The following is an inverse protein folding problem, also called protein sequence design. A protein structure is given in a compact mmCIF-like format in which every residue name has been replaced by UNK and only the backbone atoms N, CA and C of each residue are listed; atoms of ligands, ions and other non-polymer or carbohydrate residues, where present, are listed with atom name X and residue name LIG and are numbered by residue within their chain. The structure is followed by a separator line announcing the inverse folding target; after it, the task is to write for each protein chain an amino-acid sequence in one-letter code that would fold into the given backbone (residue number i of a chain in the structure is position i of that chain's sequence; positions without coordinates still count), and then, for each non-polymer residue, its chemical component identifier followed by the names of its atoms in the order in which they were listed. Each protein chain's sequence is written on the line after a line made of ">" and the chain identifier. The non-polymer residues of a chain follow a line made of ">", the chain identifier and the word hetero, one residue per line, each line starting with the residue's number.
data_IF_734067745389
#
_entry.id   IF_734067745389
#
_cell.length_a   1.000
_cell.length_b   1.000
_cell.length_c   1.000
_cell.angle_alpha   90.00
_cell.angle_beta   90.00
_cell.angle_gamma   90.00
#
_symmetry.space_group_name_H-M   'P 1'
#
loop_
_entity.id
_entity.type
_entity.pdbx_description
1 polymer ?
#
# COMPACT_ATOMS: atom_id res chain seq x y z
N UNK A 1 13.63 10.93 26.21
CA UNK A 1 13.73 10.86 25.23
C UNK A 1 13.00 9.64 24.29
N UNK A 2 13.18 8.43 25.40
CA UNK A 2 11.77 7.48 24.94
C UNK A 2 10.58 7.79 24.37
N UNK A 3 9.67 8.49 25.31
CA UNK A 3 8.56 9.08 24.93
C UNK A 3 8.19 10.00 23.76
N UNK A 4 9.16 11.10 23.57
CA UNK A 4 8.88 11.46 22.34
C UNK A 4 9.38 10.38 21.12
N UNK A 5 10.22 9.53 20.82
CA UNK A 5 10.04 8.55 19.84
C UNK A 5 8.86 7.63 19.68
N UNK A 6 8.74 7.27 20.75
CA UNK A 6 7.13 6.64 20.81
C UNK A 6 5.66 7.39 20.53
N UNK A 7 5.85 8.63 20.62
CA UNK A 7 4.46 9.29 19.98
C UNK A 7 4.85 9.89 18.49
N UNK A 8 6.17 9.92 18.19
CA UNK A 8 6.33 9.98 17.13
C UNK A 8 5.78 8.82 16.07
N UNK A 9 6.41 7.87 16.47
CA UNK A 9 5.84 6.39 15.90
C UNK A 9 4.24 6.16 15.63
N UNK A 10 3.69 6.54 16.79
CA UNK A 10 2.43 5.93 17.03
C UNK A 10 1.36 7.20 16.01
N UNK A 11 1.96 8.56 15.80
CA UNK A 11 1.17 9.28 14.98
C UNK A 11 1.64 9.17 13.27
N UNK A 12 2.15 7.98 13.08
CA UNK A 12 2.76 7.61 11.55
C UNK A 12 1.83 5.82 11.32
N UNK A 13 1.89 5.27 12.59
CA UNK A 13 1.64 4.26 12.37
C UNK A 13 -0.06 3.75 11.59
N UNK A 14 -0.89 4.55 11.52
CA UNK A 14 -2.19 4.82 11.14
C UNK A 14 -1.67 4.91 9.07
N UNK A 15 -1.11 6.01 8.98
CA UNK A 15 -0.79 5.84 7.44
C UNK A 15 0.46 4.70 6.54
N UNK A 16 1.05 4.30 7.38
CA UNK A 16 2.22 3.07 6.99
C UNK A 16 1.04 2.03 7.08
N UNK A 17 -0.04 1.54 8.03
CA UNK A 17 -0.97 0.76 7.68
C UNK A 17 -1.85 1.24 6.49
N UNK A 18 -2.63 2.16 6.21
CA UNK A 18 -2.69 2.47 4.70
C UNK A 18 -1.98 2.08 3.78
N UNK A 19 -0.70 2.11 4.18
CA UNK A 19 -0.16 2.18 2.51
C UNK A 19 0.75 0.93 2.50
N UNK A 20 0.88 0.12 3.76
CA UNK A 20 1.87 -1.75 3.22
C UNK A 20 0.73 -2.65 4.17
N UNK A 21 0.05 -2.18 4.82
CA UNK A 21 -1.17 -3.73 5.24
C UNK A 21 -2.68 -3.82 4.33
N UNK A 22 -3.02 -2.68 3.97
CA UNK A 22 -4.17 -2.20 3.74
C UNK A 22 -3.91 -3.16 1.65
N UNK A 23 -3.01 -2.42 1.00
CA UNK A 23 -2.57 -3.50 -0.10
C UNK A 23 -2.57 -4.61 -0.02
N UNK A 24 -2.33 -5.60 1.04
CA UNK A 24 -1.94 -6.57 1.00
C UNK A 24 -3.19 -7.29 1.32
N UNK A 25 -4.13 -6.86 2.16
CA UNK A 25 -5.06 -7.39 2.56
C UNK A 25 -6.20 -6.86 1.55
N UNK A 26 -6.00 -5.97 0.48
CA UNK A 26 -7.05 -5.91 -0.88
C UNK A 26 -6.58 -6.94 -2.02
N UNK A 27 -5.08 -7.17 -2.34
CA UNK A 27 -4.74 -8.59 -2.69
C UNK A 27 -5.23 -9.64 -2.48
N UNK A 28 -5.44 -9.80 -0.95
CA UNK A 28 -6.19 -11.19 -0.48
C UNK A 28 -7.70 -11.38 -0.55
N UNK A 29 -8.26 -10.35 -0.55
CA UNK A 29 -9.81 -10.24 -1.45
C UNK A 29 -9.76 -10.84 -2.61
N UNK A 30 -9.31 -10.39 -3.55
CA UNK A 30 -9.01 -11.08 -4.93
C UNK A 30 -8.65 -12.19 -5.07
N UNK A 31 -8.66 -12.83 -6.10
CA UNK A 31 -8.04 -14.48 -6.99
C UNK A 31 -8.37 -14.11 -8.54
N UNK A 32 -7.59 -15.14 -8.82
CA UNK A 32 -7.35 -15.38 -10.39
C UNK A 32 -7.16 -14.35 -11.14
N UNK A 33 -6.14 -13.72 -10.62
CA UNK A 33 -5.58 -12.71 -11.61
C UNK A 33 -4.93 -13.46 -12.94
N UNK A 34 -5.06 -12.67 -14.07
CA UNK A 34 -4.65 -12.82 -15.14
C UNK A 34 -3.24 -12.03 -15.65
N UNK A 35 -2.19 -12.33 -15.80
CA UNK A 35 -1.10 -11.68 -15.87
C UNK A 35 -0.73 -11.02 -16.94
N UNK A 36 -1.65 -11.18 -18.40
CA UNK A 36 -1.25 -9.92 -18.84
C UNK A 36 -2.22 -8.93 -19.03
N UNK A 37 -3.59 -8.66 -18.16
CA UNK A 37 -4.21 -7.64 -18.38
C UNK A 37 -4.07 -7.48 -16.65
N UNK A 38 -3.66 -7.82 -15.77
CA UNK A 38 -3.86 -7.65 -14.78
C UNK A 38 -4.67 -7.46 -13.64
N UNK A 39 -5.77 -8.25 -14.14
CA UNK A 39 -7.27 -7.84 -13.68
C UNK A 39 -7.48 -9.14 -13.20
N UNK A 40 -8.34 -9.04 -11.85
CA UNK A 40 -8.74 -10.36 -11.05
C UNK A 40 -10.07 -10.99 -11.53
N UNK A 41 -10.08 -12.22 -11.35
CA UNK A 41 -11.35 -12.72 -11.80
C UNK A 41 -12.78 -12.61 -10.86
N UNK A 42 -11.90 -12.57 -9.93
CA UNK A 42 -13.16 -12.59 -8.58
C UNK A 42 -12.91 -12.20 -7.09
N UNK A 43 -13.58 -11.45 -6.63
CA UNK A 43 -13.45 -10.89 -5.09
C UNK A 43 -14.28 -10.98 -4.11
N UNK A 44 -14.07 -11.58 -3.22
CA UNK A 44 -15.06 -11.90 -1.70
C UNK A 44 -15.99 -10.91 -1.87
N UNK A 45 -15.34 -9.35 -1.33
CA UNK A 45 -16.04 -7.88 -1.44
C UNK A 45 -15.76 -7.78 -3.00
N UNK A 46 -17.08 -7.86 -3.73
CA UNK A 46 -16.66 -7.41 -5.25
C UNK A 46 -17.23 -5.93 -5.12
N UNK A 47 -16.53 -4.85 -4.96
CA UNK A 47 -17.02 -3.35 -5.32
C UNK A 47 -15.45 -3.28 -6.77
N UNK A 48 -16.45 -2.28 -7.63
CA UNK A 48 -15.45 -1.85 -8.45
C UNK A 48 -13.95 -0.59 -7.65
N UNK A 49 -14.28 -0.42 -7.04
CA UNK A 49 -12.97 0.42 -6.25
C UNK A 49 -12.15 -0.45 -5.80
N UNK A 50 -12.54 -1.74 -4.85
CA UNK A 50 -11.60 -2.66 -4.69
C UNK A 50 -11.03 -3.19 -5.28
N UNK A 51 -11.87 -4.06 -6.26
CA UNK A 51 -11.23 -4.00 -7.04
C UNK A 51 -9.85 -3.93 -7.96
N UNK A 52 -10.19 -2.38 -8.82
CA UNK A 52 -9.24 -1.93 -9.52
C UNK A 52 -8.10 -1.35 -8.20
N UNK A 53 -8.18 -1.22 -7.27
CA UNK A 53 -6.81 -1.28 -5.59
C UNK A 53 -6.34 -2.16 -5.92
N UNK A 54 -7.02 -3.46 -5.35
CA UNK A 54 -6.29 -4.91 -5.90
C UNK A 54 -5.29 -5.54 -6.74
N UNK A 55 -6.00 -5.16 -8.26
CA UNK A 55 -5.58 -4.77 -9.32
C UNK A 55 -3.90 -4.21 -9.53
N UNK A 56 -4.12 -2.73 -8.83
CA UNK A 56 -3.20 -1.86 -9.54
C UNK A 56 -1.94 -2.63 -8.51
N UNK A 57 -2.33 -3.23 -7.07
CA UNK A 57 -1.23 -3.73 -6.57
C UNK A 57 -0.47 -4.62 -6.83
N UNK A 58 -1.59 -5.82 -7.66
CA UNK A 58 -1.13 -6.96 -8.35
C UNK A 58 0.13 -6.69 -9.33
N UNK A 59 -0.30 -5.72 -10.13
CA UNK A 59 0.38 -4.88 -11.59
C UNK A 59 1.78 -4.33 -10.86
N UNK A 60 1.45 -3.33 -10.00
CA UNK A 60 3.10 -3.16 -9.12
C UNK A 60 3.91 -4.20 -8.66
N UNK A 61 3.35 -4.95 -7.73
CA UNK A 61 4.13 -6.43 -8.03
C UNK A 61 4.91 -7.41 -8.70
N UNK A 62 3.90 -7.15 -9.64
CA UNK A 62 4.41 -8.04 -10.97
C UNK A 62 5.17 -7.75 -11.89
N UNK A 63 5.22 -6.13 -12.60
CA UNK A 63 6.29 -4.91 -13.07
C UNK A 63 7.55 -5.09 -12.09
N UNK A 64 7.37 -4.70 -10.49
CA UNK A 64 8.51 -5.06 -10.25
C UNK A 64 8.96 -6.06 -10.13
N UNK A 65 8.68 -7.23 -10.06
CA UNK A 65 9.55 -9.10 -10.68
C UNK A 65 10.65 -9.11 -11.33
N UNK A 66 9.86 -7.74 -12.86
CA UNK A 66 10.65 -8.29 -14.24
C UNK A 66 11.39 -6.53 -14.06
N UNK A 67 11.34 -5.63 -13.12
CA UNK A 67 12.04 -4.64 -13.16
C UNK A 67 13.14 -4.22 -12.40
N UNK A 68 14.05 -5.08 -11.79
CA UNK A 68 14.55 -5.71 -10.26
C UNK A 68 14.25 -4.95 -9.20
N UNK A 69 13.06 -4.58 -8.89
CA UNK A 69 12.16 -4.17 -8.00
C UNK A 69 12.10 -2.77 -8.01
N UNK A 70 12.59 -1.90 -9.10
CA UNK A 70 12.69 -0.81 -9.04
C UNK A 70 11.64 0.18 -8.65
N UNK A 71 10.15 -0.54 -9.21
CA UNK A 71 8.63 0.18 -9.02
C UNK A 71 8.28 0.11 -7.86
N UNK A 72 8.76 -0.74 -7.39
CA UNK A 72 8.25 -1.43 -5.71
C UNK A 72 9.00 -0.28 -4.74
N UNK A 73 10.43 -0.26 -4.95
CA UNK A 73 11.11 0.72 -4.56
C UNK A 73 10.72 2.24 -4.10
N UNK A 74 10.20 2.47 -5.46
CA UNK A 74 9.53 4.05 -6.29
C UNK A 74 8.77 4.14 -4.71
N UNK A 75 7.42 2.91 -5.02
CA UNK A 75 6.13 3.12 -4.59
C UNK A 75 6.79 2.98 -2.40
N UNK A 76 7.38 2.36 -2.15
CA UNK A 76 8.00 2.39 -0.82
C UNK A 76 8.41 3.63 -0.74
N UNK A 77 9.53 4.62 -0.83
CA UNK A 77 10.05 5.70 -1.10
C UNK A 77 8.90 6.80 -0.79
N UNK A 78 7.55 6.69 -1.80
CA UNK A 78 6.63 7.90 -1.52
C UNK A 78 5.93 7.53 -0.29
N UNK A 79 5.48 6.24 -0.41
CA UNK A 79 4.88 5.74 0.88
C UNK A 79 5.46 6.20 2.15
N UNK A 80 6.50 5.94 2.81
CA UNK A 80 7.59 7.05 3.60
C UNK A 80 7.21 8.69 3.87
N UNK A 81 7.80 8.96 2.35
CA UNK A 81 7.40 10.11 2.39
C UNK A 81 6.00 11.10 2.76
N UNK A 82 5.15 9.89 2.31
CA UNK A 82 3.47 10.79 2.72
C UNK A 82 3.38 10.72 3.74
N UNK A 83 3.69 9.11 4.68
CA UNK A 83 3.42 9.05 5.86
C UNK A 83 4.41 10.13 7.02
N UNK A 84 5.10 10.51 6.37
CA UNK A 84 6.41 11.44 7.06
C UNK A 84 5.36 12.86 7.26
N UNK A 85 5.38 13.34 6.13
CA UNK A 85 4.10 13.95 5.92
C UNK A 85 2.71 14.65 6.47
N UNK A 86 1.54 13.74 6.21
CA UNK A 86 0.93 13.40 7.01
C UNK A 86 0.90 13.25 8.60
N UNK A 87 1.77 12.23 9.04
CA UNK A 87 2.00 12.17 10.20
C UNK A 87 2.19 13.40 10.88
N UNK A 88 3.10 13.99 10.37
CA UNK A 88 3.48 15.43 10.71
C UNK A 88 2.13 16.37 10.99
N UNK A 89 1.62 16.61 9.76
CA UNK A 89 0.07 17.70 9.85
C UNK A 89 -0.53 16.92 10.98
N UNK A 90 -0.85 15.69 11.44
CA UNK A 90 -1.37 15.22 12.58
C UNK A 90 -1.10 15.23 13.59
N UNK A 91 0.23 15.50 13.75
CA UNK A 91 0.80 15.82 15.32
C UNK A 91 0.94 17.35 15.59
N UNK A 92 0.65 18.09 14.60
CA UNK A 92 0.82 19.65 15.24
C UNK A 92 -0.24 20.35 14.98
N UNK A 93 -1.15 19.17 14.87
CA UNK A 93 -2.84 19.68 15.41
C UNK A 93 -3.44 19.33 16.49
#
# INVERSE_FOLDING_TARGET
>A
MIKKGFNWFLSRLPFYSLFFIFPVLGMMNCQGWNEGSMTSESCLVNTSFLQAYADFYYALVLFSSFMLLIPLVIYIVIAIWLSEILGRKLADN
#
